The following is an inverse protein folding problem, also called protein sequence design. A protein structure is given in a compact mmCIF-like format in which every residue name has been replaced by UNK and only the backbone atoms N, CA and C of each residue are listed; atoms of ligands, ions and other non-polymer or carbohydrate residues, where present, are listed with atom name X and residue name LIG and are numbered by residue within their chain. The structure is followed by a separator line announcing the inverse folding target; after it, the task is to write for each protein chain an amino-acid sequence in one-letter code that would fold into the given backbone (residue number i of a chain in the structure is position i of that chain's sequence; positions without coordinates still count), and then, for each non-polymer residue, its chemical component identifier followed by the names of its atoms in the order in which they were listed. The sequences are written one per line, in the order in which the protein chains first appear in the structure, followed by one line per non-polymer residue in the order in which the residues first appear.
data_IF_721577714441
#
_entry.id   IF_721577714441
#
_cell.length_a   1.000
_cell.length_b   1.000
_cell.length_c   1.000
_cell.angle_alpha   90.00
_cell.angle_beta   90.00
_cell.angle_gamma   90.00
#
_symmetry.space_group_name_H-M   'P 1'
#
loop_
_entity.id
_entity.type
_entity.pdbx_description
1 polymer ?
#
# COMPACT_ATOMS: atom_id res chain seq x y z
N UNK A 1 20.71 23.38 -22.48
CA UNK A 1 20.86 22.30 -23.07
C UNK A 1 20.39 21.32 -21.17
N UNK A 2 19.50 20.55 -21.36
CA UNK A 2 19.06 19.89 -19.94
C UNK A 2 20.01 18.78 -19.99
N UNK A 3 20.73 18.65 -18.73
CA UNK A 3 21.69 17.43 -18.68
C UNK A 3 20.84 16.10 -19.11
N UNK A 4 21.27 15.46 -19.31
CA UNK A 4 20.51 14.10 -19.07
C UNK A 4 20.46 13.25 -18.45
N UNK A 5 19.37 12.45 -18.34
CA UNK A 5 18.61 12.12 -16.56
C UNK A 5 19.58 10.80 -16.85
N UNK A 6 20.16 10.18 -18.20
CA UNK A 6 21.09 8.95 -17.88
C UNK A 6 22.06 8.78 -17.03
N UNK A 7 22.46 9.81 -16.73
CA UNK A 7 24.02 10.04 -15.44
C UNK A 7 23.17 9.54 -13.94
N UNK A 8 22.20 10.75 -14.10
CA UNK A 8 21.65 10.68 -12.23
C UNK A 8 20.44 9.56 -12.01
N UNK A 9 20.05 8.87 -12.49
CA UNK A 9 19.28 7.98 -12.43
C UNK A 9 19.07 6.50 -12.27
N UNK A 10 20.73 6.00 -12.03
CA UNK A 10 20.80 4.38 -12.11
C UNK A 10 20.97 4.19 -10.65
N UNK A 11 20.86 5.05 -9.65
CA UNK A 11 21.18 4.58 -8.21
C UNK A 11 20.16 5.76 -7.47
N UNK A 12 19.42 5.01 -5.90
CA UNK A 12 18.78 5.62 -5.33
C UNK A 12 19.58 6.56 -4.76
N UNK A 13 20.28 6.72 -4.27
CA UNK A 13 21.34 7.70 -3.45
C UNK A 13 21.66 8.94 -4.39
N UNK A 14 21.89 8.56 -5.43
CA UNK A 14 22.39 9.35 -6.67
C UNK A 14 22.11 10.55 -6.65
N UNK A 15 22.21 11.53 -6.30
CA UNK A 15 21.89 13.52 -6.43
C UNK A 15 21.66 13.68 -7.86
N UNK A 16 20.49 14.80 -8.32
CA UNK A 16 20.89 15.67 -9.79
C UNK A 16 21.40 16.58 -9.27
N UNK A 17 22.05 17.57 -10.17
CA UNK A 17 22.53 18.89 -10.54
C UNK A 17 21.60 19.82 -9.13
N UNK A 18 20.83 19.29 -9.58
CA UNK A 18 18.52 20.49 -9.07
C UNK A 18 18.76 19.38 -7.70
N UNK A 19 19.21 18.98 -6.99
CA UNK A 19 18.72 17.97 -5.91
C UNK A 19 17.66 17.26 -5.88
N UNK A 20 17.44 16.44 -7.28
CA UNK A 20 16.23 15.63 -7.23
C UNK A 20 17.21 14.03 -7.07
N UNK A 21 16.14 13.59 -6.72
CA UNK A 21 16.44 11.86 -6.64
C UNK A 21 15.50 11.06 -7.84
N UNK A 22 15.62 10.84 -9.17
CA UNK A 22 15.20 10.49 -9.79
C UNK A 22 14.88 9.17 -9.84
N UNK A 23 15.85 8.51 -9.16
CA UNK A 23 14.46 6.81 -8.62
C UNK A 23 13.48 6.63 -8.01
N UNK A 24 13.43 8.02 -6.79
CA UNK A 24 12.25 8.40 -5.99
C UNK A 24 11.23 8.55 -6.92
N UNK A 25 11.33 9.65 -7.99
CA UNK A 25 10.01 10.11 -8.28
C UNK A 25 10.04 9.27 -9.78
N UNK A 26 10.63 8.24 -10.18
CA UNK A 26 10.12 7.27 -11.04
C UNK A 26 9.25 6.18 -9.76
N UNK A 27 9.50 5.51 -8.54
CA UNK A 27 8.40 5.17 -7.86
C UNK A 27 7.62 6.10 -7.25
N UNK A 28 7.19 7.25 -7.46
CA UNK A 28 6.16 7.79 -7.15
C UNK A 28 5.32 8.13 -7.96
N UNK A 29 5.75 8.20 -9.54
CA UNK A 29 5.29 8.22 -10.85
C UNK A 29 4.59 6.72 -10.67
N UNK A 30 5.01 5.59 -10.45
CA UNK A 30 4.16 4.64 -10.58
C UNK A 30 3.76 3.96 -9.82
N UNK A 31 3.45 4.49 -8.24
CA UNK A 31 2.26 4.51 -7.83
C UNK A 31 1.26 5.62 -7.72
N UNK A 32 0.93 6.78 -8.88
CA UNK A 32 -0.02 7.54 -9.46
C UNK A 32 -0.45 7.01 -10.28
N UNK A 33 0.21 5.86 -10.95
CA UNK A 33 -0.72 5.02 -12.37
C UNK A 33 -1.29 3.84 -11.81
N UNK A 34 -1.65 3.80 -10.08
CA UNK A 34 -2.49 2.81 -9.54
C UNK A 34 -4.13 3.78 -9.46
N UNK A 35 -5.01 2.61 -9.26
CA UNK A 35 -6.54 2.60 -9.53
C UNK A 35 -6.62 3.07 -7.67
N UNK A 36 -7.79 4.08 -7.99
CA UNK A 36 -8.34 4.47 -6.40
C UNK A 36 -8.92 3.49 -5.40
N UNK A 37 -8.55 3.56 -4.39
CA UNK A 37 -9.11 2.54 -3.67
C UNK A 37 -9.55 3.78 -2.08
N UNK A 38 -10.72 3.30 -1.69
CA UNK A 38 -11.65 3.96 -0.64
C UNK A 38 -11.73 3.61 0.63
N UNK A 39 -11.90 4.07 1.61
CA UNK A 39 -12.41 3.57 2.96
C UNK A 39 -13.11 4.53 3.40
N UNK A 40 -14.36 4.63 3.81
CA UNK A 40 -15.74 4.75 4.79
C UNK A 40 -15.65 4.47 6.05
N UNK A 41 -15.39 5.41 7.18
CA UNK A 41 -15.60 4.97 9.03
C UNK A 41 -17.19 5.89 9.00
N UNK A 42 -18.24 5.02 9.54
CA UNK A 42 -19.48 5.14 10.06
C UNK A 42 -19.34 4.76 11.75
N UNK A 43 -20.57 5.22 12.49
CA UNK A 43 -20.45 4.49 13.79
C UNK A 43 -20.93 3.16 13.73
N UNK A 44 -21.32 2.37 12.75
CA UNK A 44 -21.83 1.98 12.59
C UNK A 44 -20.34 0.16 11.66
N UNK A 45 -19.66 0.98 11.17
CA UNK A 45 -18.31 0.07 10.69
C UNK A 45 -17.94 0.93 9.72
N UNK A 46 -16.92 0.02 8.55
CA UNK A 46 -16.26 0.83 8.36
C UNK A 46 -16.44 0.00 6.37
N UNK A 47 -16.34 0.41 5.63
CA UNK A 47 -16.48 0.34 4.22
C UNK A 47 -15.72 -0.01 3.20
N UNK A 48 -14.32 -0.68 2.67
CA UNK A 48 -13.75 -0.45 1.70
C UNK A 48 -14.14 -0.71 0.48
N UNK A 49 -13.91 0.58 -0.76
CA UNK A 49 -14.10 0.18 -2.40
C UNK A 49 -12.95 -0.03 -2.52
N UNK A 50 -12.83 -0.72 -4.01
CA UNK A 50 -11.54 -0.40 -4.71
C UNK A 50 -11.60 -0.57 -6.02
N UNK A 51 -11.40 -0.04 -7.05
CA UNK A 51 -11.53 0.08 -8.33
C UNK A 51 -10.45 -0.53 -8.77
N UNK A 52 -10.75 -2.00 -9.35
CA UNK A 52 -9.71 -3.39 -10.21
C UNK A 52 -10.44 -2.91 -11.51
N UNK A 53 -9.21 -3.26 -12.53
CA UNK A 53 -8.53 -3.13 -13.85
C UNK A 53 -8.37 -4.62 -14.24
N UNK A 54 -8.99 -5.96 -14.31
CA UNK A 54 -8.23 -7.25 -15.07
C UNK A 54 -7.94 -7.25 -15.91
N UNK A 55 -6.73 -8.02 -16.28
CA UNK A 55 -6.97 -7.80 -18.31
C UNK A 55 -7.30 -8.87 -18.45
N UNK A 56 -8.25 -8.62 -19.85
CA UNK A 56 -9.03 -9.80 -20.23
C UNK A 56 -8.93 -11.26 -19.93
N UNK A 57 -7.85 -11.54 -19.67
CA UNK A 57 -7.45 -13.32 -19.69
C UNK A 57 -7.00 -13.48 -17.99
N UNK A 58 -7.33 -12.36 -16.69
CA UNK A 58 -6.71 -12.86 -15.87
C UNK A 58 -8.44 -12.71 -15.20
N UNK A 59 -8.81 -14.32 -14.31
CA UNK A 59 -9.95 -14.19 -13.90
C UNK A 59 -9.51 -13.91 -12.50
N UNK A 60 -10.66 -12.73 -11.61
CA UNK A 60 -10.42 -12.68 -10.27
C UNK A 60 -11.60 -13.24 -9.65
N UNK A 61 -10.68 -13.84 -8.84
CA UNK A 61 -11.90 -14.72 -7.73
C UNK A 61 -11.95 -13.72 -6.53
N UNK A 62 -11.15 -13.27 -6.03
CA UNK A 62 -10.66 -12.04 -4.54
C UNK A 62 -10.55 -10.86 -4.98
N UNK A 63 -10.66 -9.82 -4.01
CA UNK A 63 -10.43 -8.69 -4.60
C UNK A 63 -8.94 -8.60 -4.36
N UNK A 64 -8.38 -7.73 -5.31
CA UNK A 64 -6.78 -7.98 -5.00
C UNK A 64 -5.76 -6.35 -4.60
N UNK A 65 -7.13 -5.34 -4.11
CA UNK A 65 -6.87 -4.19 -3.81
C UNK A 65 -7.40 -4.35 -2.03
N UNK A 66 -7.93 -5.34 -1.83
CA UNK A 66 -8.48 -5.55 -0.56
C UNK A 66 -8.13 -6.40 0.03
N UNK A 67 -7.75 -6.03 1.51
CA UNK A 67 -6.97 -7.31 2.17
C UNK A 67 -7.38 -7.23 3.60
N UNK A 68 -7.76 -8.57 4.30
CA UNK A 68 -7.89 -8.30 6.12
C UNK A 68 -6.71 -9.04 6.63
N UNK A 69 -6.11 -8.43 7.39
CA UNK A 69 -5.31 -8.47 8.17
C UNK A 69 -5.48 -9.19 9.24
N UNK A 70 -6.78 -8.99 10.31
CA UNK A 70 -7.52 -9.86 11.65
C UNK A 70 -8.51 -9.70 11.36
N UNK A 71 -9.56 -9.80 12.66
CA UNK A 71 -10.93 -9.84 12.29
C UNK A 71 -11.49 -8.58 12.25
N UNK A 72 -10.44 -7.73 12.94
CA UNK A 72 -10.84 -6.05 13.20
C UNK A 72 -10.41 -5.56 12.24
N UNK A 73 -9.05 -5.76 11.67
CA UNK A 73 -8.23 -4.78 10.77
C UNK A 73 -8.48 -5.42 8.96
N UNK A 74 -9.00 -4.45 8.59
CA UNK A 74 -8.78 -4.58 7.10
C UNK A 74 -7.83 -3.54 6.37
N UNK A 75 -7.38 -3.54 5.45
CA UNK A 75 -6.46 -2.61 4.21
C UNK A 75 -7.35 -2.39 2.94
N UNK A 76 -7.12 -1.07 2.43
CA UNK A 76 -7.23 -0.89 1.29
C UNK A 76 -6.17 -0.22 0.49
N UNK A 77 -5.56 -0.71 -0.75
CA UNK A 77 -4.21 -0.47 -1.03
C UNK A 77 -4.59 0.24 -2.64
N UNK A 78 -4.00 1.40 -2.60
CA UNK A 78 -4.08 1.72 -3.89
C UNK A 78 -2.18 2.42 -4.12
N UNK A 79 -1.96 2.14 -5.89
CA UNK A 79 -0.62 2.24 -6.25
C UNK A 79 -0.20 1.21 -6.72
N UNK A 80 1.28 0.64 -6.05
CA UNK A 80 1.99 -0.29 -6.90
C UNK A 80 1.23 -1.61 -5.80
N UNK A 81 0.79 -2.43 -6.26
CA UNK A 81 0.06 -3.43 -5.46
C UNK A 81 1.15 -5.08 -4.97
N UNK A 82 1.91 -5.26 -5.66
CA UNK A 82 2.98 -6.02 -4.85
C UNK A 82 3.64 -5.75 -3.96
N UNK A 83 3.86 -4.51 -3.70
CA UNK A 83 4.44 -4.02 -2.38
C UNK A 83 3.27 -3.98 -1.54
N UNK A 84 2.74 -3.86 -1.60
CA UNK A 84 1.40 -3.59 -0.70
C UNK A 84 0.92 -5.19 -0.40
N UNK A 85 1.04 -6.25 -0.96
CA UNK A 85 0.84 -7.81 -0.38
C UNK A 85 2.32 -7.85 0.76
N UNK A 86 3.38 -7.36 0.24
CA UNK A 86 4.25 -7.24 1.20
C UNK A 86 4.26 -6.76 2.73
N UNK A 87 3.79 -5.71 2.48
CA UNK A 87 3.74 -4.72 3.91
C UNK A 87 2.13 -5.14 4.46
N UNK A 88 1.02 -5.90 3.61
CA UNK A 88 0.11 -6.85 4.36
C UNK A 88 0.47 -7.85 4.63
N UNK A 89 1.55 -8.53 4.63
CA UNK A 89 2.00 -9.86 5.04
C UNK A 89 2.57 -9.15 6.85
N UNK A 90 3.17 -8.42 6.49
CA UNK A 90 4.77 -7.69 7.64
C UNK A 90 3.11 -7.25 8.62
N UNK A 91 1.86 -6.50 8.16
CA UNK A 91 0.89 -6.09 9.01
C UNK A 91 0.16 -7.48 9.72
N UNK A 92 0.11 -8.78 8.99
CA UNK A 92 -0.26 -9.48 9.51
C UNK A 92 0.35 -10.59 10.83
N UNK A 93 1.34 -10.18 10.39
CA UNK A 93 2.45 -11.26 11.51
C UNK A 93 2.35 -10.30 12.14
N UNK A 94 2.64 -8.36 12.34
CA UNK A 94 2.28 -8.00 13.59
C UNK A 94 1.44 -7.89 14.37
N UNK A 95 -0.09 -8.08 13.92
CA UNK A 95 -0.67 -8.06 14.52
C UNK A 95 -1.03 -9.59 15.47
N UNK A 96 -0.57 -10.31 14.49
CA UNK A 96 -0.32 -11.49 15.46
C UNK A 96 -0.23 -11.48 16.42
N UNK A 97 1.63 -10.90 16.22
CA UNK A 97 2.16 -10.82 17.48
C UNK A 97 1.77 -10.30 18.49
N UNK A 98 1.53 -9.20 18.18
CA UNK A 98 0.95 -8.30 19.92
C UNK A 98 -0.93 -8.66 20.03
N UNK A 99 -1.55 -9.82 19.25
CA UNK A 99 -2.31 -10.65 19.83
C UNK A 99 -1.88 -11.53 20.71
N UNK A 100 -0.57 -11.98 20.71
CA UNK A 100 -0.38 -13.48 21.66
C UNK A 100 0.12 -12.08 22.88
N UNK A 101 1.17 -11.65 22.56
CA UNK A 101 1.50 -10.56 23.72
C UNK A 101 0.79 -10.05 25.16
N UNK A 102 -0.12 -9.14 23.91
CA UNK A 102 -1.15 -8.69 24.60
C UNK A 102 -2.63 -9.36 25.19
N UNK A 103 -2.60 -10.43 25.54
CA UNK A 103 -3.66 -10.84 25.73
C UNK A 103 -4.89 -10.43 26.76
N UNK A 104 -3.91 -9.25 27.47
CA UNK A 104 -5.38 -8.85 28.45
C UNK A 104 -5.75 -7.42 27.64
N UNK A 105 -5.59 -7.03 26.72
CA UNK A 105 -5.62 -5.66 25.93
C UNK A 105 -6.94 -6.07 24.86
N UNK A 106 -8.04 -5.95 25.66
CA UNK A 106 -8.81 -5.94 24.29
C UNK A 106 -9.62 -4.97 23.74
N UNK A 107 -8.79 -4.28 23.61
CA UNK A 107 -8.53 -2.79 22.83
C UNK A 107 -7.95 -2.13 22.15
N UNK A 108 -7.16 -2.84 21.31
CA UNK A 108 -6.11 -1.89 20.51
C UNK A 108 -6.93 -1.85 19.29
N UNK A 109 -7.48 0.10 19.26
CA UNK A 109 -7.73 0.59 18.11
C UNK A 109 -6.48 0.77 16.88
N UNK A 110 -6.11 -0.24 16.05
CA UNK A 110 -4.93 0.07 15.53
C UNK A 110 -5.55 0.88 14.63
N UNK A 111 -5.23 2.08 13.62
CA UNK A 111 -5.10 2.79 12.66
C UNK A 111 -6.12 1.96 11.36
N UNK A 112 -7.22 1.94 10.91
CA UNK A 112 -8.13 0.96 10.58
C UNK A 112 -7.79 0.67 9.18
N UNK A 113 -6.92 2.04 8.08
CA UNK A 113 -6.59 2.39 6.97
C UNK A 113 -5.12 2.66 6.94
N UNK A 114 -4.25 1.75 6.14
CA UNK A 114 -3.13 2.07 5.28
C UNK A 114 -3.68 2.46 4.09
N UNK A 115 -3.47 3.59 3.80
CA UNK A 115 -3.18 3.89 2.12
C UNK A 115 -1.50 3.19 2.00
N UNK A 116 -1.37 2.68 0.70
CA UNK A 116 0.14 2.48 -0.03
C UNK A 116 0.18 3.25 -1.21
#
# INVERSE_FOLDING_TARGET
MMPSQQGYDRAITVFSPDGRLYQVEYAIETVKRGTIALGIKTKDGIVFAADERPRKLQIVAEPQKLFKIDQHIGVAAAGYIPDARSQVDDARFFSQSNKIVSVSYTHLTLPTILLV
#
